data_IF_611846399139
#
_entry.id   IF_611846399139
#
_cell.length_a   1.000
_cell.length_b   1.000
_cell.length_c   1.000
_cell.angle_alpha   90.00
_cell.angle_beta   90.00
_cell.angle_gamma   90.00
#
_symmetry.space_group_name_H-M   'P 1'
#
loop_
_entity.id
_entity.type
_entity.pdbx_description
1 polymer ?
#
# COMPACT_ATOMS: atom_id res chain seq x y z
N UNK A 1 -8.57 -15.31 59.20
CA UNK A 1 -8.32 -15.81 60.79
C UNK A 1 -7.01 -14.70 60.93
N UNK A 2 -7.82 -13.46 61.52
CA UNK A 2 -7.35 -12.64 61.89
C UNK A 2 -6.49 -12.27 63.15
N UNK A 3 -4.96 -12.41 62.48
CA UNK A 3 -3.60 -11.95 64.03
C UNK A 3 -3.93 -10.77 64.77
N UNK A 4 -4.50 -11.09 65.66
CA UNK A 4 -4.35 -9.61 66.83
C UNK A 4 -2.94 -10.08 67.71
N UNK A 5 -2.23 -9.37 67.26
CA UNK A 5 -0.64 -9.21 67.95
C UNK A 5 0.38 -8.06 67.52
N UNK A 6 -0.33 -6.98 67.56
CA UNK A 6 1.00 -5.75 67.42
C UNK A 6 1.63 -4.95 68.39
N UNK A 7 0.47 -5.00 69.84
CA UNK A 7 1.59 -4.37 70.83
C UNK A 7 2.65 -5.48 71.74
N UNK A 8 2.54 -6.68 71.49
CA UNK A 8 3.46 -7.21 72.23
C UNK A 8 5.19 -7.79 72.11
N UNK A 9 5.24 -7.15 70.32
CA UNK A 9 6.30 -7.68 70.14
C UNK A 9 7.51 -6.43 70.35
N UNK A 10 6.86 -5.09 70.31
CA UNK A 10 7.56 -3.80 70.76
C UNK A 10 8.56 -3.65 72.27
N UNK A 11 6.94 -4.71 73.26
CA UNK A 11 7.59 -4.46 74.63
C UNK A 11 8.57 -5.95 74.76
N UNK A 12 8.60 -6.88 73.76
CA UNK A 12 9.55 -8.28 73.99
C UNK A 12 10.94 -7.32 74.01
N UNK A 13 11.09 -7.15 72.68
CA UNK A 13 12.84 -6.80 72.68
C UNK A 13 12.90 -5.63 73.65
N UNK A 14 12.15 -4.45 74.08
CA UNK A 14 12.52 -3.31 75.27
C UNK A 14 12.61 -4.92 76.61
N UNK A 15 11.93 -6.12 77.11
CA UNK A 15 12.15 -6.72 78.16
C UNK A 15 13.37 -7.05 78.11
N UNK A 16 13.82 -8.32 76.90
CA UNK A 16 15.15 -9.00 76.40
C UNK A 16 16.08 -7.88 76.86
N UNK A 17 16.44 -6.37 76.52
CA UNK A 17 16.98 -6.01 76.45
C UNK A 17 17.21 -5.40 77.72
N UNK A 18 16.68 -4.71 78.65
CA UNK A 18 16.37 -4.97 80.41
C UNK A 18 17.09 -6.05 80.85
N UNK A 19 17.16 -7.02 80.58
CA UNK A 19 17.84 -8.51 81.05
C UNK A 19 19.29 -8.51 80.98
N UNK A 20 19.81 -7.50 80.22
CA UNK A 20 21.09 -7.64 79.71
C UNK A 20 21.94 -6.71 80.63
N UNK A 21 23.23 -7.23 80.78
CA UNK A 21 24.43 -6.10 81.39
C UNK A 21 24.31 -5.07 80.88
N UNK A 22 24.59 -4.02 82.07
CA UNK A 22 24.58 -3.17 81.65
C UNK A 22 25.75 -2.81 80.28
N UNK A 23 26.72 -2.63 80.56
CA UNK A 23 27.92 -2.75 79.99
C UNK A 23 28.05 -3.00 78.50
N UNK A 24 26.59 -3.82 78.10
CA UNK A 24 26.86 -3.68 76.09
C UNK A 24 25.04 -3.89 76.57
N UNK A 25 24.02 -3.19 77.16
CA UNK A 25 22.99 -3.29 76.85
C UNK A 25 22.20 -2.02 75.50
N UNK A 26 23.01 -1.38 75.67
CA UNK A 26 22.86 -0.56 74.64
C UNK A 26 23.87 -0.25 73.57
N UNK A 27 24.55 -1.41 73.50
CA UNK A 27 25.87 -0.97 72.43
C UNK A 27 25.60 -1.70 70.82
N UNK A 28 24.28 -1.86 70.71
CA UNK A 28 23.68 -2.64 69.28
C UNK A 28 24.54 -4.27 69.66
N UNK A 29 24.42 -4.89 70.56
CA UNK A 29 24.63 -5.94 70.62
C UNK A 29 23.82 -7.27 70.04
N UNK A 30 22.36 -7.27 70.43
CA UNK A 30 21.28 -8.21 71.23
C UNK A 30 20.67 -8.12 69.65
N UNK A 31 20.66 -9.75 68.88
CA UNK A 31 20.40 -9.80 67.53
C UNK A 31 18.63 -8.96 67.65
N UNK A 32 18.37 -8.22 66.57
CA UNK A 32 17.04 -7.83 66.33
C UNK A 32 16.67 -7.94 64.30
N UNK A 33 15.60 -8.67 64.52
CA UNK A 33 14.90 -8.63 63.47
C UNK A 33 14.03 -7.16 63.58
N UNK A 34 14.21 -6.58 62.08
CA UNK A 34 13.14 -5.39 61.52
C UNK A 34 12.25 -5.91 60.78
N UNK A 35 10.74 -5.82 61.07
CA UNK A 35 9.56 -6.56 60.54
C UNK A 35 9.06 -4.79 60.12
N UNK A 36 8.49 -4.89 58.72
CA UNK A 36 8.18 -3.79 58.49
C UNK A 36 6.62 -4.24 58.24
N UNK A 37 5.93 -3.70 59.38
CA UNK A 37 4.67 -4.10 58.99
C UNK A 37 3.90 -3.09 57.95
N UNK A 38 3.22 -3.84 56.70
CA UNK A 38 2.60 -2.61 55.83
C UNK A 38 0.91 -2.78 55.80
N UNK A 39 0.49 -2.14 57.00
CA UNK A 39 -1.07 -2.14 56.74
C UNK A 39 -1.24 -0.52 56.80
N UNK A 40 -1.62 -0.38 55.33
CA UNK A 40 -2.10 1.32 55.30
C UNK A 40 -0.95 2.14 54.73
N UNK A 41 -1.76 3.06 53.78
CA UNK A 41 -0.71 4.21 53.29
C UNK A 41 0.61 4.83 54.45
N UNK A 42 0.29 4.77 55.83
CA UNK A 42 0.50 5.67 56.50
C UNK A 42 2.07 5.12 57.02
N UNK A 43 2.92 6.20 56.35
CA UNK A 43 4.48 5.78 56.44
C UNK A 43 4.91 6.36 58.14
N UNK A 44 4.34 6.36 58.80
CA UNK A 44 4.68 6.53 60.34
C UNK A 44 4.23 5.21 61.24
N UNK A 45 3.61 4.26 60.97
CA UNK A 45 3.53 2.58 61.56
C UNK A 45 4.84 2.30 61.77
N UNK A 46 5.15 2.08 63.64
CA UNK A 46 6.29 1.48 64.45
C UNK A 46 6.77 0.38 63.68
N UNK A 47 8.26 0.62 63.44
CA UNK A 47 9.17 -0.81 63.06
C UNK A 47 8.69 -1.85 64.64
N UNK A 48 8.28 -3.38 64.14
CA UNK A 48 8.40 -4.34 64.98
C UNK A 48 9.81 -4.81 65.37
N UNK A 49 10.03 -4.36 66.09
CA UNK A 49 11.36 -5.28 67.02
C UNK A 49 11.33 -6.58 67.49
N UNK A 50 11.86 -7.67 66.39
CA UNK A 50 11.59 -8.90 67.61
C UNK A 50 13.23 -9.07 67.58
N UNK A 51 13.04 -9.85 69.29
CA UNK A 51 14.77 -10.37 69.83
C UNK A 51 14.44 -12.03 69.77
N UNK A 52 15.04 -12.12 69.88
CA UNK A 52 15.64 -14.20 69.91
C UNK A 52 16.13 -14.38 71.69
N UNK A 53 15.33 -14.98 71.96
CA UNK A 53 15.17 -14.89 73.85
C UNK A 53 16.89 -16.11 73.80
N UNK A 54 16.96 -17.04 73.31
CA UNK A 54 17.58 -18.04 73.20
C UNK A 54 19.14 -17.50 72.80
N UNK A 55 19.15 -16.60 71.68
CA UNK A 55 20.46 -16.11 71.59
C UNK A 55 20.48 -14.68 72.25
N UNK A 56 19.79 -14.28 72.91
CA UNK A 56 19.92 -13.03 74.26
C UNK A 56 20.89 -13.68 75.01
N UNK A 57 20.12 -14.85 75.68
CA UNK A 57 20.88 -15.58 76.83
C UNK A 57 22.03 -16.34 76.54
N UNK A 58 22.31 -16.38 75.58
CA UNK A 58 23.75 -17.27 74.95
C UNK A 58 24.50 -15.87 75.27
N UNK A 59 24.24 -14.77 74.25
CA UNK A 59 25.33 -13.54 74.49
C UNK A 59 25.44 -13.09 76.03
N UNK A 60 24.35 -13.59 77.04
CA UNK A 60 24.43 -13.18 78.43
C UNK A 60 25.65 -13.82 79.22
N UNK A 61 25.19 -14.81 78.61
CA UNK A 61 26.68 -15.94 79.09
C UNK A 61 28.01 -15.76 78.66
N UNK A 62 28.22 -15.94 77.75
CA UNK A 62 29.39 -15.53 77.58
C UNK A 62 29.81 -14.17 77.45
N UNK A 63 29.45 -13.09 77.87
CA UNK A 63 29.59 -11.96 78.08
C UNK A 63 30.14 -11.86 80.11
N UNK A 64 29.43 -12.88 80.44
CA UNK A 64 29.48 -13.08 81.31
C UNK A 64 30.84 -13.74 82.08
N UNK A 65 31.17 -14.89 80.86
CA UNK A 65 32.38 -16.11 81.39
C UNK A 65 33.62 -14.99 81.02
N UNK A 66 33.46 -13.55 80.38
CA UNK A 66 34.66 -12.54 80.25
C UNK A 66 35.30 -12.18 82.14
N UNK A 67 36.20 -12.31 82.28
CA UNK A 67 37.04 -11.87 83.43
C UNK A 67 37.42 -10.22 83.35
N UNK A 68 38.17 -9.86 82.32
CA UNK A 68 38.74 -8.88 82.28
C UNK A 68 38.20 -7.83 81.62
N UNK A 69 38.09 -6.79 81.91
CA UNK A 69 37.77 -4.87 80.65
C UNK A 69 38.23 -5.21 79.66
N UNK A 70 39.04 -5.31 78.95
CA UNK A 70 39.56 -5.71 78.08
C UNK A 70 38.74 -7.03 76.88
N UNK A 71 38.59 -8.33 77.67
CA UNK A 71 38.28 -9.35 76.84
C UNK A 71 36.62 -8.29 76.70
N UNK A 72 35.81 -7.94 77.33
CA UNK A 72 34.66 -7.86 77.29
C UNK A 72 34.31 -6.43 76.66
N UNK A 73 35.27 -5.76 76.52
CA UNK A 73 35.28 -4.33 75.36
C UNK A 73 35.89 -5.19 74.29
N UNK A 74 36.40 -6.21 73.62
CA UNK A 74 36.61 -6.87 72.63
C UNK A 74 35.73 -7.34 72.41
N UNK A 75 34.91 -8.22 73.04
CA UNK A 75 33.76 -9.31 72.64
C UNK A 75 32.40 -8.68 71.78
N UNK A 76 32.30 -6.92 72.68
CA UNK A 76 31.25 -6.16 72.14
C UNK A 76 31.52 -5.45 70.72
N UNK A 77 32.61 -4.99 70.74
CA UNK A 77 33.09 -4.59 69.21
C UNK A 77 33.49 -5.89 68.23
N UNK A 78 33.54 -6.98 68.63
CA UNK A 78 33.54 -8.43 67.54
C UNK A 78 32.30 -8.66 67.52
N UNK A 79 31.23 -8.39 68.73
CA UNK A 79 29.38 -8.42 68.19
C UNK A 79 28.72 -7.83 67.18
N UNK A 80 29.65 -6.60 67.61
CA UNK A 80 28.86 -5.22 66.55
C UNK A 80 29.01 -5.56 65.55
N UNK A 81 30.31 -6.21 65.11
CA UNK A 81 30.81 -5.82 63.62
C UNK A 81 30.17 -7.08 63.13
N UNK A 82 30.01 -8.53 63.73
CA UNK A 82 29.15 -9.49 63.07
C UNK A 82 27.79 -9.10 63.14
N UNK A 83 27.00 -8.58 63.64
CA UNK A 83 25.50 -7.76 63.47
C UNK A 83 25.47 -6.75 62.40
N UNK A 84 26.46 -6.37 62.22
CA UNK A 84 26.80 -4.94 61.41
C UNK A 84 26.75 -5.49 59.75
N UNK A 85 27.31 -7.33 59.54
CA UNK A 85 27.97 -7.68 58.75
C UNK A 85 26.45 -8.36 58.06
N UNK A 86 25.72 -9.48 59.40
CA UNK A 86 24.71 -10.24 59.19
C UNK A 86 23.76 -9.36 58.43
N UNK A 87 23.60 -7.94 59.14
CA UNK A 87 22.36 -6.75 58.43
C UNK A 87 22.61 -6.40 57.39
N UNK A 88 23.87 -6.20 57.10
CA UNK A 88 23.78 -5.93 55.85
C UNK A 88 23.85 -7.01 54.75
N UNK A 89 24.30 -8.09 55.03
CA UNK A 89 24.12 -9.25 54.27
C UNK A 89 22.38 -9.59 54.28
N UNK A 90 21.54 -9.70 55.21
CA UNK A 90 20.69 -10.23 55.23
C UNK A 90 19.55 -8.86 54.93
N UNK A 91 19.39 -8.02 55.35
CA UNK A 91 18.97 -6.66 54.55
C UNK A 91 19.14 -6.75 53.01
N UNK A 92 20.65 -6.72 52.36
CA UNK A 92 20.21 -7.18 51.22
C UNK A 92 19.81 -8.54 49.92
N UNK A 93 20.04 -9.19 50.67
CA UNK A 93 19.43 -10.71 51.05
C UNK A 93 17.69 -10.60 50.66
N UNK A 94 17.10 -10.28 51.31
CA UNK A 94 15.75 -9.90 51.76
C UNK A 94 15.23 -8.81 50.42
N UNK A 95 15.64 -7.75 50.34
CA UNK A 95 15.34 -6.61 49.37
C UNK A 95 15.74 -7.09 47.70
N UNK A 96 16.69 -8.06 47.62
CA UNK A 96 16.98 -8.64 46.60
C UNK A 96 15.59 -9.89 46.31
N UNK A 97 15.32 -10.43 47.03
CA UNK A 97 14.26 -11.78 46.92
C UNK A 97 13.11 -11.13 46.82
N UNK A 98 12.35 -10.21 47.63
CA UNK A 98 11.43 -8.95 47.52
C UNK A 98 11.09 -8.30 46.21
N UNK A 99 12.21 -7.68 45.67
CA UNK A 99 12.35 -7.39 44.57
C UNK A 99 12.05 -8.50 43.50
N UNK A 100 12.34 -9.87 43.38
CA UNK A 100 12.46 -11.07 42.59
C UNK A 100 11.31 -11.57 42.31
N UNK A 101 10.44 -11.49 43.69
CA UNK A 101 8.67 -11.60 44.32
C UNK A 101 7.89 -11.02 43.74
N UNK A 102 8.38 -9.62 43.79
CA UNK A 102 7.34 -8.63 42.84
C UNK A 102 7.78 -8.68 41.21
N UNK A 103 8.78 -8.64 41.14
CA UNK A 103 8.67 -8.96 39.33
C UNK A 103 8.00 -9.92 38.88
N UNK A 104 8.32 -10.96 39.15
CA UNK A 104 7.58 -12.75 39.35
C UNK A 104 6.11 -12.28 39.39
N UNK A 105 5.15 -11.28 40.11
CA UNK A 105 4.22 -11.28 40.20
C UNK A 105 3.88 -10.41 39.39
N UNK A 106 4.25 -9.39 39.00
CA UNK A 106 4.10 -8.19 38.01
C UNK A 106 3.92 -9.04 36.53
N UNK A 107 5.20 -9.39 36.22
CA UNK A 107 5.18 -10.89 34.86
C UNK A 107 4.53 -11.35 34.79
N UNK A 108 3.88 -12.51 35.63
CA UNK A 108 2.73 -13.31 35.76
C UNK A 108 1.21 -12.51 35.41
N UNK A 109 1.23 -11.34 35.97
CA UNK A 109 -0.07 -10.25 36.18
C UNK A 109 -0.20 -10.01 33.94
N UNK A 110 0.92 -9.75 33.99
CA UNK A 110 1.59 -9.54 32.67
C UNK A 110 1.28 -10.48 31.78
N UNK A 111 1.75 -11.57 31.22
CA UNK A 111 1.35 -12.71 30.60
C UNK A 111 -0.09 -12.94 31.05
N UNK A 112 -0.96 -13.07 32.19
CA UNK A 112 -2.18 -13.34 32.03
C UNK A 112 -3.38 -12.18 31.27
N UNK A 113 -2.94 -11.11 31.43
CA UNK A 113 -3.07 -9.93 30.72
C UNK A 113 -3.05 -10.67 29.33
N UNK A 114 -1.80 -10.35 28.46
CA UNK A 114 -1.94 -10.88 27.51
C UNK A 114 -2.54 -12.36 26.93
N UNK A 115 -2.68 -13.25 27.73
CA UNK A 115 -3.34 -14.83 27.00
C UNK A 115 -5.43 -14.41 27.28
N UNK A 116 -5.53 -13.54 27.97
CA UNK A 116 -6.83 -13.19 27.74
C UNK A 116 -7.18 -12.36 27.18
N UNK A 117 -6.29 -10.98 26.65
CA UNK A 117 -6.83 -10.43 25.25
C UNK A 117 -6.63 -11.48 24.41
N UNK A 118 -5.19 -12.03 23.85
CA UNK A 118 -5.54 -13.09 23.30
C UNK A 118 -6.59 -13.87 22.89
N UNK A 119 -7.16 -14.19 23.98
CA UNK A 119 -8.44 -14.83 24.31
C UNK A 119 -9.58 -14.66 23.42
N UNK A 120 -9.71 -13.19 24.16
CA UNK A 120 -10.69 -11.91 23.56
C UNK A 120 -10.92 -12.11 22.07
N UNK A 121 -9.77 -11.71 21.13
CA UNK A 121 -9.49 -10.88 20.46
C UNK A 121 -9.82 -12.59 19.11
N UNK A 122 -9.67 -13.84 19.79
CA UNK A 122 -10.18 -15.11 19.12
C UNK A 122 -11.52 -14.92 19.15
N UNK A 123 -12.21 -14.92 19.99
CA UNK A 123 -13.68 -14.50 20.68
C UNK A 123 -14.11 -13.74 19.72
N UNK A 124 -13.69 -12.39 19.66
CA UNK A 124 -14.00 -11.71 18.47
C UNK A 124 -14.19 -12.02 17.07
N UNK A 125 -12.73 -12.66 16.75
CA UNK A 125 -12.40 -13.25 14.83
C UNK A 125 -13.23 -14.13 14.76
N UNK A 126 -13.78 -15.18 15.97
CA UNK A 126 -14.94 -16.26 15.43
C UNK A 126 -16.29 -15.90 15.49
N UNK A 127 -16.53 -14.19 16.02
CA UNK A 127 -18.28 -13.93 15.98
C UNK A 127 -17.91 -12.82 14.31
N UNK A 128 -17.03 -12.60 14.08
CA UNK A 128 -17.12 -12.02 12.98
C UNK A 128 -16.74 -12.68 11.28
N UNK A 129 -16.12 -13.87 11.57
CA UNK A 129 -16.46 -15.38 11.11
C UNK A 129 -18.07 -15.45 10.65
N UNK A 130 -18.19 -15.65 11.58
CA UNK A 130 -20.05 -16.02 11.85
C UNK A 130 -20.46 -14.74 10.99
N UNK A 131 -20.39 -13.94 10.97
CA UNK A 131 -21.22 -12.39 10.36
C UNK A 131 -20.41 -12.53 8.94
N UNK A 132 -19.92 -13.41 7.98
CA UNK A 132 -19.66 -13.76 6.90
C UNK A 132 -18.00 -12.79 6.40
N UNK A 133 -16.99 -12.32 7.48
CA UNK A 133 -16.23 -11.72 7.69
C UNK A 133 -14.83 -12.49 7.65
N UNK A 134 -15.17 -13.80 7.43
CA UNK A 134 -14.02 -14.96 7.75
C UNK A 134 -12.57 -14.45 6.94
N UNK A 135 -12.63 -14.37 5.65
CA UNK A 135 -11.75 -13.95 4.40
C UNK A 135 -11.21 -12.50 5.08
N UNK A 136 -11.80 -11.59 5.19
CA UNK A 136 -10.98 -10.36 5.62
C UNK A 136 -10.74 -10.49 7.09
N UNK A 137 -10.73 -11.14 8.22
CA UNK A 137 -9.97 -11.59 9.10
C UNK A 137 -8.83 -12.46 8.76
N UNK A 138 -9.27 -13.55 8.19
CA UNK A 138 -7.84 -13.86 7.69
C UNK A 138 -6.87 -13.49 7.10
N UNK A 139 -7.52 -12.28 5.87
CA UNK A 139 -6.28 -12.00 4.91
C UNK A 139 -5.92 -10.34 5.99
N UNK A 140 -5.99 -10.12 6.92
CA UNK A 140 -6.05 -9.01 7.86
C UNK A 140 -4.95 -8.15 7.30
N UNK A 141 -4.56 -7.12 6.73
CA UNK A 141 -3.19 -6.40 6.71
C UNK A 141 -2.61 -5.90 8.04
N UNK A 142 -1.71 -5.20 8.25
CA UNK A 142 -0.85 -5.01 8.73
C UNK A 142 -1.64 -3.34 9.76
N UNK A 143 -1.89 -2.44 8.64
CA UNK A 143 -2.76 -1.53 9.42
C UNK A 143 -3.97 -1.76 9.56
N UNK A 144 -4.69 -2.72 9.28
CA UNK A 144 -5.98 -3.30 10.06
C UNK A 144 -6.27 -4.16 11.32
N UNK A 145 -4.31 -4.59 11.41
CA UNK A 145 -4.30 -5.45 12.44
C UNK A 145 -4.01 -4.67 13.66
N UNK A 146 -3.37 -3.15 13.46
CA UNK A 146 -2.90 -2.57 14.04
C UNK A 146 -3.83 -1.31 14.51
N UNK A 147 -5.04 -1.07 13.97
CA UNK A 147 -6.37 -0.65 13.96
C UNK A 147 -7.36 -1.16 14.73
N UNK A 148 -7.11 -2.69 14.66
CA UNK A 148 -7.90 -3.72 15.70
C UNK A 148 -7.68 -3.85 16.98
N UNK A 149 -5.67 -3.71 17.25
CA UNK A 149 -5.08 -3.59 18.80
C UNK A 149 -5.30 -2.05 18.88
N UNK A 150 -5.59 -1.74 18.55
CA UNK A 150 -5.70 0.38 19.02
C UNK A 150 -7.34 0.18 19.38
N UNK A 151 -7.88 -0.71 18.75
CA UNK A 151 -10.07 -0.85 19.19
C UNK A 151 -9.82 -1.72 21.08
N UNK A 152 -9.90 -0.20 22.06
CA UNK A 152 -9.81 -0.67 23.41
C UNK A 152 -10.86 -1.53 23.63
N UNK A 153 -12.10 -1.72 22.93
CA UNK A 153 -13.27 -2.21 23.12
C UNK A 153 -12.93 -4.09 22.86
N UNK A 154 -12.00 -3.87 22.04
CA UNK A 154 -11.86 -5.46 21.89
C UNK A 154 -10.17 -6.37 22.63
N UNK A 155 -9.86 -4.73 23.41
CA UNK A 155 -8.78 -5.08 24.32
C UNK A 155 -8.76 -5.23 25.30
N UNK A 156 -10.01 -5.60 26.07
CA UNK A 156 -10.51 -5.73 27.42
C UNK A 156 -10.24 -7.09 28.04
N UNK A 157 -9.55 -6.81 29.10
CA UNK A 157 -8.88 -8.28 29.52
C UNK A 157 -9.92 -9.27 30.70
N UNK A 158 -11.15 -8.97 29.83
CA UNK A 158 -12.33 -9.34 30.89
C UNK A 158 -13.20 -10.33 29.61
N UNK A 159 -13.52 -11.43 29.73
CA UNK A 159 -14.13 -12.11 28.54
C UNK A 159 -15.50 -11.47 28.21
N UNK A 160 -15.47 -11.82 26.61
CA UNK A 160 -16.33 -11.15 26.23
C UNK A 160 -17.95 -11.80 26.11
N UNK A 161 -18.56 -10.61 27.16
CA UNK A 161 -19.91 -11.10 26.84
C UNK A 161 -20.43 -11.04 25.90
N UNK A 162 -22.01 -11.59 25.80
CA UNK A 162 -22.89 -11.67 24.82
C UNK A 162 -23.25 -10.55 24.46
N UNK A 163 -23.87 -9.48 25.49
CA UNK A 163 -24.19 -8.05 25.26
C UNK A 163 -22.65 -6.94 24.97
N UNK A 164 -21.72 -6.99 25.70
CA UNK A 164 -20.52 -6.24 25.23
C UNK A 164 -20.22 -6.77 23.62
N UNK A 165 -20.22 -7.79 23.24
CA UNK A 165 -20.28 -8.07 22.08
C UNK A 165 -21.40 -7.50 20.91
N UNK A 166 -22.27 -7.54 21.74
CA UNK A 166 -23.53 -7.00 20.62
C UNK A 166 -23.03 -5.11 20.23
N UNK A 167 -22.58 -4.67 21.61
CA UNK A 167 -22.06 -3.42 21.52
C UNK A 167 -21.07 -3.20 21.05
N UNK A 168 -20.11 -3.80 20.74
CA UNK A 168 -18.51 -3.34 19.82
C UNK A 168 -19.08 -4.04 18.55
N UNK A 169 -20.21 -4.78 17.94
CA UNK A 169 -20.80 -5.16 16.70
C UNK A 169 -19.96 -4.23 15.65
N UNK A 170 -21.22 -3.02 15.87
CA UNK A 170 -21.34 -1.99 14.54
C UNK A 170 -20.13 -1.39 14.17
N UNK A 171 -19.21 -1.40 15.52
CA UNK A 171 -18.00 -0.67 14.77
C UNK A 171 -17.01 -1.90 13.84
N UNK A 172 -16.63 -2.98 14.85
CA UNK A 172 -16.14 -3.97 14.18
C UNK A 172 -16.35 -4.56 12.66
N UNK A 173 -18.01 -4.13 12.47
CA UNK A 173 -18.53 -4.92 11.30
C UNK A 173 -18.19 -3.74 10.20
N UNK A 174 -18.10 -1.78 10.70
CA UNK A 174 -17.69 -0.61 9.72
C UNK A 174 -16.12 -1.10 9.31
N UNK A 175 -15.33 -1.33 10.11
CA UNK A 175 -14.27 -1.89 10.00
C UNK A 175 -13.71 -2.65 9.11
N UNK A 176 -14.41 -4.09 9.24
CA UNK A 176 -14.04 -4.82 8.33
C UNK A 176 -15.00 -4.67 6.54
N UNK A 177 -15.94 -4.04 6.71
CA UNK A 177 -16.62 -3.68 5.93
C UNK A 177 -15.62 -2.61 4.76
N UNK A 178 -14.88 -1.04 5.76
CA UNK A 178 -14.36 -0.95 4.93
C UNK A 178 -13.09 -1.77 4.56
N UNK A 179 -12.44 -2.50 4.86
CA UNK A 179 -11.51 -3.70 4.57
C UNK A 179 -12.02 -4.39 3.24
N UNK A 180 -13.10 -4.88 3.50
CA UNK A 180 -14.02 -5.79 2.54
C UNK A 180 -13.89 -4.53 1.30
N UNK A 181 -14.11 -3.67 1.28
CA UNK A 181 -14.72 -2.56 0.09
C UNK A 181 -13.03 -1.98 -0.77
N UNK A 182 -11.80 -2.23 0.19
CA UNK A 182 -10.66 -1.72 -0.04
C UNK A 182 -10.05 -2.92 -0.74
N UNK A 183 -10.10 -4.10 -0.29
CA UNK A 183 -9.39 -5.54 -1.26
C UNK A 183 -10.22 -6.07 -2.11
N UNK A 184 -11.79 -5.44 -2.29
CA UNK A 184 -12.50 -5.68 -3.55
C UNK A 184 -11.77 -4.48 -4.32
N UNK A 185 -11.55 -3.50 -4.62
CA UNK A 185 -11.13 -2.49 -5.11
C UNK A 185 -9.94 -2.94 -5.44
N UNK A 186 -8.79 -3.26 -4.96
CA UNK A 186 -7.37 -3.54 -5.19
C UNK A 186 -8.04 -4.89 -6.09
N UNK A 187 -8.03 -5.73 -5.39
CA UNK A 187 -8.49 -6.78 -6.49
C UNK A 187 -9.01 -6.70 -8.01
N UNK A 188 -9.97 -5.76 -7.94
CA UNK A 188 -10.62 -5.40 -9.21
C UNK A 188 -9.33 -4.43 -10.36
N UNK A 189 -8.54 -3.27 -9.78
CA UNK A 189 -7.64 -3.19 -10.00
C UNK A 189 -6.81 -3.86 -10.36
N UNK A 190 -6.21 -4.90 -9.60
CA UNK A 190 -5.35 -5.97 -10.19
C UNK A 190 -5.68 -6.92 -11.20
N UNK A 191 -6.63 -7.38 -11.06
CA UNK A 191 -7.79 -8.03 -12.42
C UNK A 191 -7.62 -7.40 -13.37
N UNK A 192 -7.72 -6.09 -13.56
CA UNK A 192 -8.06 -5.31 -14.84
C UNK A 192 -6.89 -4.60 -15.53
N UNK A 193 -5.68 -4.76 -14.82
CA UNK A 193 -4.14 -4.48 -14.99
C UNK A 193 -4.05 -5.99 -15.46
N UNK A 194 -4.20 -6.88 -15.30
CA UNK A 194 -3.55 -8.39 -16.07
C UNK A 194 -4.53 -8.59 -17.68
N UNK A 195 -5.71 -8.19 -17.54
CA UNK A 195 -7.03 -7.85 -18.47
C UNK A 195 -6.14 -6.73 -19.67
N UNK A 196 -5.80 -5.96 -19.04
CA UNK A 196 -4.82 -5.16 -20.43
C UNK A 196 -3.55 -4.98 -20.41
N UNK A 197 -2.99 -5.97 -19.79
CA UNK A 197 -1.34 -6.49 -20.71
C UNK A 197 -2.35 -7.27 -21.45
N UNK A 198 -3.26 -8.65 -20.87
CA UNK A 198 -3.66 -9.65 -22.58
C UNK A 198 -4.21 -8.84 -23.35
N UNK A 199 -4.87 -7.81 -23.31
CA UNK A 199 -5.35 -6.89 -24.10
C UNK A 199 -4.66 -5.95 -25.08
N UNK A 200 -3.49 -5.45 -24.62
CA UNK A 200 -2.24 -4.45 -25.28
C UNK A 200 -1.46 -5.73 -26.34
N UNK A 201 -1.19 -6.86 -25.95
CA UNK A 201 -0.48 -8.26 -26.66
C UNK A 201 -1.14 -8.61 -27.57
N UNK A 202 -2.12 -9.03 -27.38
CA UNK A 202 -3.37 -9.30 -28.42
C UNK A 202 -3.50 -8.45 -29.84
N UNK A 203 -3.95 -7.21 -29.14
CA UNK A 203 -4.21 -5.72 -29.99
C UNK A 203 -3.02 -5.58 -30.55
N UNK A 204 -1.78 -5.70 -30.53
CA UNK A 204 -0.72 -5.34 -30.93
C UNK A 204 -0.47 -6.92 -32.26
N UNK A 205 -0.31 -8.20 -31.75
CA UNK A 205 -0.43 -8.70 -32.46
C UNK A 205 -1.31 -9.16 -33.98
N UNK A 206 -2.85 -8.64 -33.58
CA UNK A 206 -3.82 -8.18 -34.39
C UNK A 206 -3.33 -7.22 -35.22
N UNK A 207 -2.64 -6.27 -34.84
CA UNK A 207 -2.11 -5.39 -35.63
C UNK A 207 -0.96 -4.93 -36.74
N UNK A 208 -0.43 -6.91 -35.88
CA UNK A 208 0.83 -7.20 -37.30
C UNK A 208 0.17 -7.79 -38.38
N UNK A 209 -1.15 -7.97 -38.54
CA UNK A 209 -1.39 -8.89 -39.63
C UNK A 209 -2.31 -7.64 -40.98
N UNK A 210 -2.16 -6.42 -39.99
CA UNK A 210 -3.10 -5.32 -40.89
C UNK A 210 -2.00 -4.45 -41.64
N UNK A 211 -2.84 -4.02 -42.86
CA UNK A 211 -1.94 -3.58 -43.67
C UNK A 211 -1.82 -1.90 -43.37
N UNK A 212 -0.76 -1.23 -43.04
CA UNK A 212 -0.34 0.17 -42.85
C UNK A 212 -1.01 0.76 -43.56
N UNK A 213 -1.34 0.29 -44.84
CA UNK A 213 -1.63 1.56 -45.66
C UNK A 213 -3.56 1.21 -46.19
N UNK A 214 -4.00 0.55 -44.97
CA UNK A 214 -5.20 0.66 -44.46
C UNK A 214 -5.35 1.98 -43.68
N UNK A 215 -6.91 2.28 -43.39
CA UNK A 215 -7.40 3.22 -42.28
C UNK A 215 -7.28 2.16 -41.12
N UNK A 216 -6.57 2.71 -40.36
CA UNK A 216 -6.82 1.32 -38.56
C UNK A 216 -7.23 2.40 -37.22
N UNK A 217 -7.89 1.79 -36.84
CA UNK A 217 -7.91 2.27 -35.22
C UNK A 217 -6.48 2.62 -34.51
N UNK A 218 -6.29 3.36 -34.30
CA UNK A 218 -5.62 3.06 -32.89
C UNK A 218 -5.82 3.40 -31.53
N UNK A 219 -5.09 2.36 -30.86
CA UNK A 219 -5.33 2.01 -29.12
C UNK A 219 -6.40 2.84 -28.38
N UNK A 220 -6.31 4.08 -28.34
CA UNK A 220 -6.79 5.24 -28.28
C UNK A 220 -8.31 5.18 -28.47
N UNK A 221 -8.95 5.21 -29.82
CA UNK A 221 -9.86 4.48 -30.00
C UNK A 221 -10.93 3.78 -29.98
N UNK A 222 -10.20 2.38 -29.68
CA UNK A 222 -10.15 1.14 -29.27
C UNK A 222 -10.93 1.39 -27.42
N UNK A 223 -10.12 1.92 -26.64
CA UNK A 223 -9.85 2.00 -25.52
C UNK A 223 -11.62 2.54 -25.48
N UNK A 224 -11.98 3.89 -25.92
CA UNK A 224 -13.10 4.31 -25.50
C UNK A 224 -14.34 3.17 -25.79
N UNK A 225 -14.44 2.26 -26.52
CA UNK A 225 -15.37 1.85 -26.85
C UNK A 225 -16.14 0.98 -25.57
N UNK A 226 -17.13 1.44 -25.08
CA UNK A 226 -17.81 0.61 -24.09
C UNK A 226 -18.06 -0.28 -23.86
N UNK A 227 -17.60 -1.23 -25.05
CA UNK A 227 -17.06 -3.00 -24.93
C UNK A 227 -16.18 -3.16 -24.22
N UNK A 228 -15.01 -2.76 -25.00
CA UNK A 228 -14.03 -2.77 -24.37
C UNK A 228 -13.21 -1.74 -23.27
N UNK A 229 -14.09 -1.02 -22.58
CA UNK A 229 -14.34 -0.79 -21.57
C UNK A 229 -14.64 -1.90 -20.27
N UNK A 230 -15.84 -2.82 -20.67
CA UNK A 230 -16.56 -3.69 -20.04
C UNK A 230 -15.97 -5.19 -20.27
N UNK A 231 -14.74 -5.34 -21.10
CA UNK A 231 -14.00 -6.47 -21.38
C UNK A 231 -12.83 -6.37 -20.14
N UNK A 232 -12.15 -5.42 -20.15
CA UNK A 232 -11.47 -4.87 -19.17
C UNK A 232 -11.38 -4.66 -17.86
N UNK A 233 -12.72 -3.70 -17.61
CA UNK A 233 -13.36 -3.41 -16.41
C UNK A 233 -14.44 -3.90 -15.36
N UNK A 234 -14.69 -5.09 -16.88
CA UNK A 234 -16.37 -5.44 -15.98
C UNK A 234 -16.04 -6.33 -15.00
N UNK A 235 -17.07 -6.39 -14.38
CA UNK A 235 -17.09 -7.30 -13.13
C UNK A 235 -17.30 -8.80 -12.60
N UNK A 236 -17.00 -9.32 -14.47
CA UNK A 236 -17.35 -10.90 -14.57
C UNK A 236 -16.15 -11.54 -13.66
N UNK A 237 -16.15 -11.82 -12.50
CA UNK A 237 -15.53 -12.40 -11.91
C UNK A 237 -15.00 -13.90 -12.01
N UNK A 238 -15.25 -14.30 -13.31
CA UNK A 238 -14.48 -15.42 -14.08
C UNK A 238 -13.21 -15.61 -14.57
N UNK A 239 -12.59 -15.75 -13.38
CA UNK A 239 -10.87 -15.84 -14.14
C UNK A 239 -11.07 -17.24 -15.55
N UNK A 240 -11.34 -16.10 -16.53
CA UNK A 240 -11.46 -16.86 -18.05
C UNK A 240 -10.27 -17.66 -17.86
N UNK A 241 -9.72 -18.80 -18.51
CA UNK A 241 -8.44 -19.30 -18.95
C UNK A 241 -7.99 -17.93 -20.48
N UNK A 242 -6.93 -17.77 -20.11
CA UNK A 242 -6.42 -17.05 -21.32
C UNK A 242 -6.49 -16.91 -22.66
N UNK A 243 -6.79 -18.15 -22.94
CA UNK A 243 -7.26 -18.43 -24.26
C UNK A 243 -8.60 -18.27 -24.62
N UNK A 244 -9.72 -18.35 -23.83
CA UNK A 244 -10.86 -17.88 -23.91
C UNK A 244 -11.06 -16.30 -23.97
N UNK A 245 -10.33 -15.46 -23.21
CA UNK A 245 -10.44 -14.12 -23.32
C UNK A 245 -9.65 -13.87 -24.59
N UNK A 246 -8.64 -14.27 -24.49
CA UNK A 246 -7.91 -13.56 -26.08
C UNK A 246 -8.85 -14.03 -27.38
N UNK A 247 -9.00 -15.34 -27.62
CA UNK A 247 -10.74 -15.06 -28.36
C UNK A 247 -11.31 -14.29 -28.89
N UNK A 248 -12.08 -13.91 -27.50
CA UNK A 248 -13.29 -12.88 -27.45
C UNK A 248 -12.48 -11.33 -28.02
N UNK A 249 -11.32 -11.23 -27.41
CA UNK A 249 -10.61 -9.85 -27.74
C UNK A 249 -10.43 -9.76 -29.02
N UNK A 250 -9.71 -10.64 -30.07
CA UNK A 250 -10.03 -10.77 -31.67
C UNK A 250 -11.10 -10.59 -32.16
N UNK A 251 -12.63 -11.13 -31.54
CA UNK A 251 -13.27 -11.32 -32.38
C UNK A 251 -14.15 -9.77 -32.25
N UNK A 252 -14.01 -9.25 -30.57
CA UNK A 252 -14.14 -7.44 -30.59
C UNK A 252 -13.73 -6.40 -31.32
N UNK A 253 -12.20 -7.05 -31.41
CA UNK A 253 -11.46 -6.12 -32.47
C UNK A 253 -11.89 -6.33 -33.81
N UNK A 254 -11.79 -7.10 -34.26
CA UNK A 254 -12.62 -7.50 -35.71
C UNK A 254 -13.76 -6.65 -36.30
N UNK A 255 -15.22 -7.01 -35.15
CA UNK A 255 -16.30 -6.16 -35.45
C UNK A 255 -16.26 -4.70 -34.87
N UNK A 256 -14.80 -4.20 -33.86
CA UNK A 256 -14.49 -3.05 -34.14
C UNK A 256 -14.17 -1.86 -35.24
N UNK A 257 -13.17 -2.89 -35.91
CA UNK A 257 -12.70 -2.10 -36.85
C UNK A 257 -13.67 -2.31 -38.30
N UNK A 258 -14.78 -3.08 -38.42
CA UNK A 258 -15.53 -3.28 -38.97
C UNK A 258 -16.72 -1.88 -39.32
N UNK A 259 -17.03 -1.28 -37.72
CA UNK A 259 -17.84 -0.12 -37.62
C UNK A 259 -16.82 0.79 -37.68
N UNK A 260 -16.08 1.08 -37.21
CA UNK A 260 -15.04 2.35 -36.74
C UNK A 260 -14.51 2.75 -38.22
N UNK A 261 -14.24 1.87 -38.92
CA UNK A 261 -13.78 2.44 -40.14
C UNK A 261 -14.42 2.84 -41.16
N UNK A 262 -15.84 2.39 -41.37
CA UNK A 262 -16.94 3.31 -42.34
C UNK A 262 -16.94 4.58 -41.93
N UNK A 263 -16.89 5.09 -40.63
CA UNK A 263 -17.42 5.81 -40.29
C UNK A 263 -16.25 7.04 -40.25
N UNK A 264 -15.09 6.73 -39.79
CA UNK A 264 -13.87 7.39 -40.25
C UNK A 264 -13.24 7.90 -41.30
N UNK A 265 -13.66 6.96 -42.25
CA UNK A 265 -13.84 7.14 -43.78
C UNK A 265 -14.93 8.38 -44.10
N UNK A 266 -15.71 8.38 -43.92
CA UNK A 266 -17.10 9.37 -43.80
C UNK A 266 -16.79 10.39 -42.86
N UNK A 267 -15.99 10.59 -42.05
CA UNK A 267 -15.53 11.80 -41.46
C UNK A 267 -14.41 12.57 -42.51
N UNK A 268 -13.69 11.79 -42.95
CA UNK A 268 -12.40 12.38 -44.07
C UNK A 268 -13.38 12.99 -45.33
N UNK A 269 -14.02 11.97 -45.83
CA UNK A 269 -14.99 12.40 -46.89
C UNK A 269 -15.73 13.33 -47.04
N UNK A 270 -16.33 13.72 -45.48
CA UNK A 270 -16.58 15.49 -45.14
C UNK A 270 -15.55 16.33 -45.25
N UNK A 271 -14.95 16.15 -45.09
CA UNK A 271 -13.88 17.42 -45.13
C UNK A 271 -13.02 17.65 -46.35
N UNK A 272 -13.28 16.57 -46.92
CA UNK A 272 -13.14 16.44 -48.87
C UNK A 272 -14.25 17.04 -49.64
N UNK A 273 -15.78 17.01 -48.85
CA UNK A 273 -16.56 17.61 -49.75
C UNK A 273 -17.05 18.89 -49.06
N UNK A 274 -16.48 19.41 -48.32
CA UNK A 274 -16.87 20.73 -47.99
C UNK A 274 -15.93 21.74 -48.57
N UNK A 275 -14.74 20.85 -49.51
CA UNK A 275 -13.80 21.84 -50.47
C UNK A 275 -14.69 21.21 -52.07
N UNK A 276 -15.06 20.10 -52.13
CA UNK A 276 -15.66 19.25 -53.35
C UNK A 276 -16.54 18.75 -53.55
N UNK A 277 -18.03 19.59 -53.38
CA UNK A 277 -18.94 18.86 -52.99
C UNK A 277 -19.55 17.82 -53.27
N UNK A 278 -19.17 17.12 -55.12
CA UNK A 278 -19.04 16.15 -55.84
C UNK A 278 -18.25 14.56 -55.34
N UNK A 279 -17.32 15.16 -54.46
CA UNK A 279 -16.34 13.98 -53.66
C UNK A 279 -17.20 12.81 -53.44
N UNK A 280 -16.27 11.78 -53.57
CA UNK A 280 -17.09 10.13 -53.46
C UNK A 280 -15.59 9.37 -52.45
N UNK A 281 -15.69 8.51 -51.77
CA UNK A 281 -14.88 7.68 -51.38
C UNK A 281 -13.98 7.13 -51.93
N UNK A 282 -13.58 7.03 -53.30
CA UNK A 282 -12.66 7.08 -53.95
C UNK A 282 -11.83 7.85 -54.64
N UNK A 283 -12.30 9.19 -54.47
CA UNK A 283 -11.12 10.47 -54.68
C UNK A 283 -10.54 10.23 -52.98
N UNK A 284 -11.03 9.91 -52.11
CA UNK A 284 -10.11 10.17 -51.44
C UNK A 284 -8.73 9.45 -51.22
N UNK A 285 -8.49 8.04 -52.13
CA UNK A 285 -7.24 7.37 -52.16
C UNK A 285 -6.60 8.23 -53.89
N UNK A 286 -7.08 9.15 -54.20
CA UNK A 286 -6.51 9.85 -55.35
C UNK A 286 -5.17 10.52 -54.78
N UNK A 287 -3.80 10.31 -54.93
CA UNK A 287 -2.70 10.95 -54.98
C UNK A 287 -2.68 12.74 -55.16
N UNK A 288 -3.66 13.17 -55.79
CA UNK A 288 -4.19 14.87 -55.47
C UNK A 288 -4.61 14.96 -54.51
N UNK A 289 -5.49 14.02 -53.43
CA UNK A 289 -6.57 14.08 -52.71
C UNK A 289 -5.66 14.53 -51.17
N UNK A 290 -4.54 15.85 -50.72
CA UNK A 290 -4.07 16.00 -50.09
C UNK A 290 -4.56 16.85 -48.89
N UNK A 291 -4.76 16.80 -47.76
CA UNK A 291 -5.05 17.02 -46.44
C UNK A 291 -3.72 17.91 -45.74
N UNK A 292 -3.90 18.47 -44.98
CA UNK A 292 -2.91 18.98 -43.93
C UNK A 292 -3.57 19.22 -42.23
N UNK A 293 -2.46 18.91 -41.69
CA UNK A 293 -2.34 18.62 -40.25
C UNK A 293 -2.87 20.51 -39.72
N UNK A 294 -3.87 20.58 -39.29
CA UNK A 294 -3.95 22.55 -38.13
C UNK A 294 -2.88 22.35 -37.44
N UNK A 295 -2.02 21.48 -36.56
CA UNK A 295 -1.53 21.35 -35.56
C UNK A 295 -0.26 21.83 -36.38
N UNK A 296 0.24 20.83 -36.80
CA UNK A 296 1.80 20.64 -37.75
C UNK A 296 2.29 21.06 -39.09
N UNK A 297 0.64 21.37 -39.78
CA UNK A 297 1.10 21.67 -40.67
C UNK A 297 1.54 21.08 -42.05
N UNK A 298 1.75 19.40 -41.77
CA UNK A 298 2.76 18.42 -42.43
C UNK A 298 1.22 18.28 -43.96
N UNK A 299 1.53 18.05 -44.97
CA UNK A 299 0.65 17.68 -46.05
C UNK A 299 0.18 16.10 -44.97
N UNK A 300 -0.85 15.58 -45.60
CA UNK A 300 -1.37 14.08 -45.24
C UNK A 300 -2.17 13.07 -46.36
N UNK A 301 -1.99 12.41 -46.92
CA UNK A 301 -2.54 11.50 -47.68
C UNK A 301 -3.46 10.39 -46.84
N UNK A 302 -4.59 9.96 -47.39
CA UNK A 302 -5.54 8.93 -47.11
C UNK A 302 -4.94 7.71 -47.32
N UNK A 303 -4.93 6.86 -46.59
CA UNK A 303 -5.60 6.61 -45.49
C UNK A 303 -3.78 7.10 -44.20
N UNK A 304 -3.03 6.91 -44.81
CA UNK A 304 -1.75 7.48 -43.90
C UNK A 304 -1.81 8.63 -42.55
N UNK A 305 -2.96 9.75 -42.88
CA UNK A 305 -3.32 10.54 -41.82
C UNK A 305 -4.06 9.69 -40.52
N UNK A 306 -4.29 8.34 -40.54
CA UNK A 306 -4.20 7.98 -39.53
C UNK A 306 -3.34 7.10 -38.26
N UNK A 307 -2.24 7.47 -39.06
CA UNK A 307 -0.88 7.50 -38.73
C UNK A 307 0.15 8.64 -38.24
N UNK A 308 -0.70 9.48 -38.33
CA UNK A 308 -0.46 11.00 -37.84
C UNK A 308 -0.06 11.59 -36.35
N UNK A 309 1.00 11.53 -35.12
CA UNK A 309 1.10 11.60 -34.39
C UNK A 309 0.34 12.46 -33.68
N UNK A 310 0.19 13.73 -34.74
CA UNK A 310 -0.51 15.07 -34.03
C UNK A 310 -1.88 14.92 -34.13
N UNK A 311 -2.33 13.82 -34.24
CA UNK A 311 -4.24 12.94 -34.06
C UNK A 311 -3.94 12.27 -32.74
N UNK A 312 -3.04 12.19 -31.85
CA UNK A 312 -2.86 11.40 -30.34
C UNK A 312 -2.37 12.48 -29.60
N UNK A 313 -1.37 13.09 -30.04
CA UNK A 313 -0.42 13.57 -28.96
C UNK A 313 -1.19 14.67 -28.28
N UNK A 314 -2.28 15.81 -28.45
CA UNK A 314 -2.57 16.94 -28.58
C UNK A 314 -3.80 17.22 -28.15
N UNK A 315 -4.81 16.17 -28.34
CA UNK A 315 -5.82 16.58 -27.40
C UNK A 315 -5.70 15.55 -25.93
N UNK A 316 -5.35 16.26 -24.99
CA UNK A 316 -5.45 16.17 -23.47
C UNK A 316 -7.20 16.62 -23.12
N UNK A 317 -8.20 15.58 -23.31
CA UNK A 317 -9.10 16.04 -22.26
C UNK A 317 -8.68 16.28 -21.11
N UNK A 318 -9.44 16.79 -20.70
CA UNK A 318 -9.48 17.67 -19.38
C UNK A 318 -9.21 16.02 -18.47
N UNK A 319 -8.73 16.75 -17.22
CA UNK A 319 -7.99 15.47 -16.27
C UNK A 319 -9.26 14.36 -15.84
N UNK A 320 -10.32 15.38 -15.49
CA UNK A 320 -11.63 15.23 -14.62
C UNK A 320 -12.56 14.15 -15.30
N UNK A 321 -12.36 13.39 -16.23
CA UNK A 321 -13.23 12.61 -16.90
C UNK A 321 -12.36 11.35 -17.06
N UNK A 322 -11.22 11.34 -17.13
CA UNK A 322 -10.49 10.44 -17.80
C UNK A 322 -10.34 9.09 -16.33
N UNK A 323 -10.58 7.45 -17.23
CA UNK A 323 -10.98 6.51 -16.58
C UNK A 323 -9.36 6.16 -15.55
N UNK A 324 -9.11 5.71 -14.84
CA UNK A 324 -7.90 5.57 -14.40
C UNK A 324 -7.29 4.41 -15.31
N UNK A 325 -7.70 3.75 -16.35
CA UNK A 325 -7.45 2.98 -17.55
C UNK A 325 -6.81 4.02 -18.18
N UNK A 326 -7.12 5.53 -18.91
CA UNK A 326 -6.66 6.58 -19.23
C UNK A 326 -5.45 7.44 -18.61
N UNK A 327 -5.74 7.11 -17.80
CA UNK A 327 -4.32 7.89 -16.67
C UNK A 327 -3.24 7.05 -16.91
N UNK A 328 -2.76 5.79 -16.73
CA UNK A 328 -2.09 4.84 -17.26
C UNK A 328 -0.97 5.17 -18.09
N UNK A 329 -1.73 5.00 -19.37
CA UNK A 329 -1.87 5.21 -20.71
C UNK A 329 -1.67 6.83 -21.10
N UNK A 330 -1.00 7.32 -20.72
CA UNK A 330 -0.84 8.80 -20.85
C UNK A 330 -0.73 9.41 -22.01
N UNK A 331 -0.59 8.67 -22.98
CA UNK A 331 -0.34 8.97 -24.38
C UNK A 331 -1.16 8.96 -25.43
N UNK A 332 -2.58 8.15 -25.28
CA UNK A 332 -3.01 7.24 -26.21
C UNK A 332 -4.80 8.10 -25.98
N UNK A 333 -4.82 9.18 -27.09
CA UNK A 333 -6.59 9.59 -27.04
C UNK A 333 -6.93 9.01 -28.97
N UNK A 334 -7.96 8.99 -28.13
CA UNK A 334 -8.37 8.77 -29.84
C UNK A 334 -8.39 9.45 -30.94
N UNK A 335 -8.44 8.79 -32.19
CA UNK A 335 -8.22 9.94 -33.48
C UNK A 335 -9.07 10.84 -33.23
N UNK A 336 -8.72 12.14 -33.07
CA UNK A 336 -9.16 13.29 -33.32
C UNK A 336 -8.32 14.07 -33.89
N UNK A 337 -8.26 14.39 -35.12
CA UNK A 337 -7.09 15.20 -36.19
C UNK A 337 -7.90 16.20 -37.31
N UNK A 338 -7.82 17.43 -36.58
CA UNK A 338 -8.07 18.70 -36.92
C UNK A 338 -7.38 18.88 -38.01
N UNK A 339 -7.88 18.38 -39.64
CA UNK A 339 -7.60 18.45 -40.97
C UNK A 339 -8.73 19.04 -41.65
N UNK A 340 -7.53 19.67 -42.56
CA UNK A 340 -8.24 20.86 -43.75
C UNK A 340 -7.83 20.13 -44.98
N UNK A 341 -8.79 19.75 -46.30
CA UNK A 341 -8.47 19.66 -47.35
C UNK A 341 -7.55 20.95 -47.78
N UNK A 342 -6.42 20.30 -48.18
CA UNK A 342 -5.44 21.85 -49.17
C UNK A 342 -5.40 21.66 -50.69
N UNK A 343 -6.16 23.00 -51.32
CA UNK A 343 -6.42 23.17 -52.81
C UNK A 343 -4.52 23.32 -53.22
N UNK A 344 -3.77 24.06 -52.11
CA UNK A 344 -2.38 24.24 -53.07
C UNK A 344 -1.45 22.82 -52.89
N UNK A 345 -1.88 21.95 -52.08
CA UNK A 345 -1.33 20.74 -51.66
C UNK A 345 -1.88 20.02 -53.11
N UNK A 346 -3.05 19.84 -53.31
CA UNK A 346 -3.40 19.29 -54.61
C UNK A 346 -2.91 19.40 -55.56
N UNK A 347 -2.94 20.75 -56.27
CA UNK A 347 -2.77 21.29 -57.41
C UNK A 347 -0.88 20.84 -57.25
N UNK A 348 -0.23 21.21 -55.94
CA UNK A 348 1.18 20.54 -56.28
C UNK A 348 1.51 19.37 -56.61
N UNK A 349 0.71 18.34 -56.04
CA UNK A 349 1.00 16.72 -56.17
C UNK A 349 0.01 16.80 -57.34
N UNK A 350 -0.57 17.20 -58.23
CA UNK A 350 -0.88 17.39 -59.65
C UNK A 350 0.22 17.08 -60.47
N UNK A 351 0.65 18.42 -60.05
CA UNK A 351 1.97 18.10 -61.09
C UNK A 351 3.12 17.47 -61.03
N UNK A 352 3.39 16.87 -59.51
CA UNK A 352 4.42 15.50 -59.73
C UNK A 352 3.70 14.39 -59.99
N UNK A 353 2.46 13.70 -60.14
CA UNK A 353 2.06 12.63 -60.65
C UNK A 353 1.87 12.85 -62.52
N UNK A 354 1.77 14.08 -62.94
CA UNK A 354 2.18 14.46 -64.53
C UNK A 354 3.41 14.70 -64.82
N UNK A 355 4.34 14.87 -63.83
CA UNK A 355 5.67 15.14 -64.40
C UNK A 355 6.10 13.45 -64.25
N UNK A 356 5.77 12.35 -63.07
CA UNK A 356 5.93 11.04 -63.22
C UNK A 356 5.41 10.23 -64.52
N UNK A 357 4.25 11.16 -65.21
CA UNK A 357 3.89 10.26 -66.46
C UNK A 357 2.37 9.98 -66.16
N UNK A 358 2.10 9.58 -65.31
CA UNK A 358 0.77 9.41 -64.79
C UNK A 358 -0.04 10.25 -64.68
N UNK A 359 -1.31 9.34 -64.37
CA UNK A 359 -2.61 10.46 -64.71
C UNK A 359 -3.22 11.20 -63.38
N UNK A 360 -2.90 12.00 -63.16
CA UNK A 360 -4.11 12.65 -61.82
C UNK A 360 -5.11 12.64 -61.49
N UNK A 361 -6.35 12.29 -62.20
CA UNK A 361 -7.52 12.30 -62.27
C UNK A 361 -7.61 10.47 -61.85
N UNK A 362 -6.88 9.56 -61.60
CA UNK A 362 -6.92 8.60 -61.68
C UNK A 362 -5.81 7.64 -60.85
N UNK A 363 -4.93 8.43 -60.66
CA UNK A 363 -3.64 7.70 -59.63
C UNK A 363 -4.14 7.91 -58.56
N UNK A 364 -3.89 6.92 -57.51
CA UNK A 364 -4.06 6.72 -56.29
C UNK A 364 -2.75 6.84 -55.62
N UNK A 365 -2.71 6.86 -54.05
CA UNK A 365 -1.48 6.95 -53.56
C UNK A 365 -0.81 5.66 -52.96
N UNK A 366 -1.55 4.81 -53.46
CA UNK A 366 -1.17 3.02 -54.04
C UNK A 366 -0.13 2.68 -55.01
N UNK A 367 -0.76 3.52 -56.64
CA UNK A 367 -0.26 3.99 -58.05
C UNK A 367 1.35 4.34 -57.81
N UNK A 368 1.19 5.46 -56.62
CA UNK A 368 2.50 5.88 -56.35
C UNK A 368 3.60 5.73 -55.79
N UNK A 369 3.02 4.73 -54.93
CA UNK A 369 3.93 3.98 -53.88
C UNK A 369 4.45 2.72 -55.13
N UNK A 370 3.95 2.13 -55.40
CA UNK A 370 4.14 1.05 -56.58
C UNK A 370 5.12 1.62 -57.97
N UNK A 371 4.65 2.77 -57.85
CA UNK A 371 5.49 3.65 -59.13
C UNK A 371 6.94 3.92 -58.48
N UNK A 372 7.16 4.34 -57.17
CA UNK A 372 8.03 4.92 -56.34
C UNK A 372 9.12 5.99 -57.05
N UNK A 373 8.16 6.52 -57.80
CA UNK A 373 9.17 8.00 -58.42
C UNK A 373 10.20 8.35 -57.83
N UNK A 374 11.68 8.41 -57.76
CA UNK A 374 12.42 9.38 -57.05
C UNK A 374 12.15 10.60 -57.48
N UNK A 375 12.21 11.15 -56.58
CA UNK A 375 11.60 13.10 -56.31
C UNK A 375 12.57 13.72 -55.65
N UNK A 376 13.02 14.69 -56.35
CA UNK A 376 14.12 15.68 -55.44
C UNK A 376 13.51 17.00 -55.43
N UNK A 377 13.96 17.63 -53.92
CA UNK A 377 13.24 18.99 -54.40
C UNK A 377 14.53 20.13 -54.90
N UNK A 378 14.15 20.85 -55.83
CA UNK A 378 15.10 21.31 -56.31
C UNK A 378 15.00 22.92 -55.66
N UNK A 379 13.89 23.26 -54.04
CA UNK A 379 14.53 24.30 -53.29
C UNK A 379 15.54 24.30 -52.63
N UNK A 380 16.33 25.26 -53.00
CA UNK A 380 17.99 25.18 -52.46
C UNK A 380 18.07 25.72 -51.20
N UNK A 381 16.91 25.91 -50.29
CA UNK A 381 16.63 26.47 -49.12
C UNK A 381 16.78 25.40 -48.11
N UNK A 382 18.20 25.75 -47.13
CA UNK A 382 18.60 24.77 -46.24
C UNK A 382 18.24 24.88 -45.15
N UNK A 383 16.48 25.49 -45.37
CA UNK A 383 15.78 25.84 -44.02
C UNK A 383 15.15 24.15 -43.09
N UNK A 384 16.31 24.48 -42.28
CA UNK A 384 15.59 22.92 -40.87
C UNK A 384 14.19 23.46 -41.01
N UNK A 385 13.31 22.31 -41.64
CA UNK A 385 11.69 21.97 -41.37
C UNK A 385 11.20 22.44 -42.49
N UNK A 386 11.57 23.15 -43.10
CA UNK A 386 10.58 23.78 -44.49
C UNK A 386 10.38 23.76 -46.02
N UNK A 387 11.82 22.90 -46.13
CA UNK A 387 11.62 22.41 -47.93
C UNK A 387 10.85 21.56 -47.92
N UNK A 388 9.53 22.06 -48.26
CA UNK A 388 8.73 20.78 -49.33
C UNK A 388 9.11 20.78 -50.46
N UNK A 389 9.46 19.75 -50.51
CA UNK A 389 9.73 18.80 -52.11
C UNK A 389 8.91 19.06 -53.33
N UNK A 390 9.65 19.80 -54.08
CA UNK A 390 9.61 20.14 -55.42
C UNK A 390 10.87 19.66 -56.40
N UNK A 391 10.05 19.28 -57.87
CA UNK A 391 10.60 17.83 -58.37
C UNK A 391 11.67 18.00 -59.69
N UNK A 392 12.33 16.80 -60.28
CA UNK A 392 12.61 16.41 -61.14
C UNK A 392 13.02 15.58 -61.50
N UNK A 393 11.82 14.60 -62.40
CA UNK A 393 11.91 13.71 -62.88
C UNK A 393 13.07 13.07 -63.93
N UNK A 394 14.01 12.42 -63.87
CA UNK A 394 14.82 11.90 -64.70
C UNK A 394 14.39 10.82 -65.26
N UNK A 395 13.60 11.54 -66.50
CA UNK A 395 13.76 10.21 -67.44
C UNK A 395 14.94 9.45 -67.72
N UNK A 396 15.15 8.29 -67.10
CA UNK A 396 15.71 7.19 -67.82
C UNK A 396 15.25 7.19 -69.34
N UNK A 397 16.35 7.49 -70.34
CA UNK A 397 16.13 7.47 -71.21
C UNK A 397 16.69 6.01 -72.21
N UNK A 398 15.75 5.35 -72.72
CA UNK A 398 16.10 3.60 -73.48
C UNK A 398 16.23 4.49 -75.11
#
# INVERSE_FOLDING_TARGET
MGVVGTARTKREHEYLKQKQPLAYRDKDVLPREIIQTKRGSDKTLPRCQIGHQALTDQLKEEFIALKTKEERASWIESKRQKRAAVEAVGHFSYIKHAKECNDWYSNMLARRRIAREAERGQAIKERLTKLGLKQEVDEMDSETQEHFHRYEAANGAKPLRNKEGNMIKPELVRIFSYQKNRRLKWEKEVLARQRREVFCRVYEQFMTDFDYRSAVAHLGDVLEDSVCQELIIGNNHDTLADEAYESRLVEFFTTFVERWTPKKVQEVLDVLQNAIPTATVSDLHLATSVFICTMCVQPLAFPEMFHHLCCYKWHRPKIETRTELQKEIRSLSSWNCDIRFSAEGSTSFKDIVKACGLDPLTTTTQDMYATNPLVECLCGLRVIGACRVWIRVQKNGN
#
